data_IF_726064574249
#
_entry.id   IF_726064574249
#
_cell.length_a   1.000
_cell.length_b   1.000
_cell.length_c   1.000
_cell.angle_alpha   90.00
_cell.angle_beta   90.00
_cell.angle_gamma   90.00
#
_symmetry.space_group_name_H-M   'P 1'
#
loop_
_entity.id
_entity.type
_entity.pdbx_description
1 polymer ?
#
# COMPACT_ATOMS: atom_id res chain seq x y z
N UNK A 1 -22.51 -9.24 -22.52
CA UNK A 1 -22.08 -9.44 -21.11
C UNK A 1 -23.12 -9.43 -19.64
N UNK A 2 -22.16 -10.30 -18.82
CA UNK A 2 -22.92 -10.63 -17.88
C UNK A 2 -22.70 -9.47 -16.50
N UNK A 3 -23.75 -8.92 -15.84
CA UNK A 3 -23.93 -8.00 -14.93
C UNK A 3 -23.35 -8.61 -13.39
N UNK A 4 -22.17 -7.99 -12.87
CA UNK A 4 -21.63 -7.92 -11.43
C UNK A 4 -23.23 -7.95 -10.42
N UNK A 5 -22.66 -8.60 -9.21
CA UNK A 5 -24.31 -8.71 -7.98
C UNK A 5 -24.93 -7.67 -7.77
N UNK A 6 -24.14 -6.65 -8.04
CA UNK A 6 -24.40 -4.88 -7.31
C UNK A 6 -25.09 -4.36 -8.18
N UNK A 7 -24.68 -5.03 -10.06
CA UNK A 7 -24.73 -4.25 -10.83
C UNK A 7 -24.13 -3.48 -11.14
N UNK A 8 -23.57 -2.83 -10.89
CA UNK A 8 -22.49 -1.22 -11.10
C UNK A 8 -21.78 -1.49 -12.26
N UNK A 9 -21.79 -2.94 -12.94
CA UNK A 9 -20.48 -3.50 -13.84
C UNK A 9 -20.80 -4.85 -14.50
N UNK A 10 -20.68 -4.44 -16.04
CA UNK A 10 -21.00 -5.68 -16.80
C UNK A 10 -19.74 -6.13 -17.31
N UNK A 11 -19.58 -7.37 -17.31
CA UNK A 11 -18.62 -7.53 -17.52
C UNK A 11 -18.30 -9.24 -18.80
N UNK A 12 -17.20 -9.21 -19.63
CA UNK A 12 -16.96 -10.51 -19.95
C UNK A 12 -15.60 -11.27 -19.98
N UNK A 13 -15.55 -12.76 -19.32
CA UNK A 13 -14.97 -13.86 -19.35
C UNK A 13 -14.47 -14.21 -20.39
N UNK A 14 -12.66 -14.37 -20.86
CA UNK A 14 -12.15 -14.83 -21.32
C UNK A 14 -10.71 -15.74 -20.98
N UNK A 15 -10.19 -16.74 -21.14
CA UNK A 15 -9.80 -17.37 -20.92
C UNK A 15 -8.61 -17.00 -19.78
N UNK A 16 -7.77 -16.17 -20.25
CA UNK A 16 -6.71 -15.33 -19.20
C UNK A 16 -7.24 -13.93 -18.71
N UNK A 17 -8.26 -13.28 -19.27
CA UNK A 17 -9.29 -12.04 -19.22
C UNK A 17 -9.98 -12.00 -18.38
N UNK A 18 -10.52 -10.90 -18.28
CA UNK A 18 -11.87 -9.66 -18.15
C UNK A 18 -12.33 -8.69 -18.67
N UNK A 19 -13.00 -8.17 -19.43
CA UNK A 19 -13.37 -6.94 -20.19
C UNK A 19 -14.45 -6.57 -19.32
N UNK A 20 -14.26 -5.31 -18.73
CA UNK A 20 -15.30 -4.76 -17.79
C UNK A 20 -15.66 -3.67 -18.81
N UNK A 21 -16.93 -3.02 -18.89
CA UNK A 21 -17.67 -1.89 -19.24
C UNK A 21 -18.53 -1.53 -17.54
N UNK A 22 -18.03 -0.43 -17.21
CA UNK A 22 -18.96 0.06 -16.23
C UNK A 22 -20.60 0.67 -16.60
N UNK A 23 -21.34 0.39 -16.06
CA UNK A 23 -23.51 0.19 -16.16
C UNK A 23 -23.34 1.65 -16.62
N UNK A 24 -23.09 2.62 -15.98
CA UNK A 24 -23.30 3.71 -15.83
C UNK A 24 -22.47 5.35 -16.66
N UNK A 25 -21.20 4.13 -17.34
CA UNK A 25 -20.17 5.20 -18.55
C UNK A 25 -19.36 4.29 -19.38
N UNK A 26 -19.43 4.50 -20.47
CA UNK A 26 -19.01 4.12 -21.52
C UNK A 26 -17.61 3.43 -21.74
N UNK A 27 -16.93 3.58 -20.40
CA UNK A 27 -15.29 3.32 -20.04
C UNK A 27 -15.37 1.62 -20.23
N UNK A 28 -14.40 1.05 -21.15
CA UNK A 28 -14.75 -0.23 -21.28
C UNK A 28 -12.74 -0.57 -20.65
N UNK A 29 -12.80 -1.26 -19.54
CA UNK A 29 -11.68 -1.83 -19.38
C UNK A 29 -11.13 -3.36 -19.15
N UNK A 30 -9.60 -3.55 -19.43
CA UNK A 30 -9.34 -4.94 -19.84
C UNK A 30 -8.41 -5.14 -18.44
N UNK A 31 -8.44 -6.42 -17.66
CA UNK A 31 -7.84 -6.96 -16.76
C UNK A 31 -7.03 -7.76 -17.17
N UNK A 32 -5.75 -8.32 -17.97
CA UNK A 32 -5.12 -9.14 -18.36
C UNK A 32 -4.33 -9.99 -17.76
N UNK A 33 -3.78 -11.04 -18.19
CA UNK A 33 -3.15 -11.91 -18.12
C UNK A 33 -2.61 -12.16 -16.01
N UNK A 34 -1.25 -11.93 -15.80
CA UNK A 34 -1.15 -11.84 -14.33
C UNK A 34 -1.56 -11.28 -13.63
N UNK A 35 -1.78 -10.09 -14.14
CA UNK A 35 -3.24 -8.94 -13.31
C UNK A 35 -4.18 -9.58 -12.96
N UNK A 36 -4.94 -10.08 -14.30
CA UNK A 36 -6.12 -10.89 -14.07
C UNK A 36 -5.85 -12.07 -12.88
N UNK A 37 -4.79 -12.89 -13.16
CA UNK A 37 -4.92 -13.99 -12.14
C UNK A 37 -4.74 -13.25 -10.59
N UNK A 38 -3.81 -12.54 -10.65
CA UNK A 38 -3.99 -11.92 -9.20
C UNK A 38 -4.87 -10.69 -8.62
N UNK A 39 -5.78 -10.53 -9.64
CA UNK A 39 -6.99 -9.39 -9.32
C UNK A 39 -7.85 -10.63 -8.92
N UNK A 40 -8.01 -11.91 -9.57
CA UNK A 40 -9.15 -12.44 -8.94
C UNK A 40 -8.98 -13.50 -7.57
N UNK A 41 -7.54 -13.81 -7.59
CA UNK A 41 -6.98 -14.23 -6.00
C UNK A 41 -7.27 -13.51 -4.63
N UNK A 42 -7.77 -12.38 -4.75
CA UNK A 42 -8.16 -11.08 -4.10
C UNK A 42 -9.53 -11.29 -4.07
N UNK A 43 -10.28 -11.61 -4.85
CA UNK A 43 -11.80 -11.73 -5.17
C UNK A 43 -12.40 -10.87 -5.80
N UNK A 44 -11.25 -10.53 -6.96
CA UNK A 44 -11.69 -9.71 -7.56
C UNK A 44 -13.29 -8.48 -7.90
N UNK A 45 -13.59 -8.39 -8.22
CA UNK A 45 -14.43 -7.12 -8.24
C UNK A 45 -15.32 -7.04 -7.17
N UNK A 46 -15.48 -8.58 -6.18
CA UNK A 46 -16.09 -8.71 -4.87
C UNK A 46 -14.83 -8.33 -4.16
N UNK A 47 -13.59 -7.89 -4.33
CA UNK A 47 -12.73 -8.07 -3.24
C UNK A 47 -12.17 -6.76 -2.74
N UNK A 48 -11.63 -6.27 -2.04
CA UNK A 48 -11.23 -5.09 -1.46
C UNK A 48 -10.47 -4.04 -3.04
N UNK A 49 -10.15 -4.51 -3.91
CA UNK A 49 -9.31 -3.82 -5.18
C UNK A 49 -11.18 -3.20 -5.66
N UNK A 50 -11.89 -3.85 -5.66
CA UNK A 50 -13.13 -3.60 -6.99
C UNK A 50 -12.82 -3.87 -8.34
N UNK A 51 -13.38 -2.71 -9.16
CA UNK A 51 -13.49 -2.84 -10.63
C UNK A 51 -12.35 -2.27 -10.84
N UNK A 52 -11.75 -2.42 -12.19
CA UNK A 52 -11.11 -1.31 -12.99
C UNK A 52 -11.05 0.21 -13.23
N UNK A 53 -10.53 0.54 -12.31
CA UNK A 53 -10.66 2.38 -12.66
C UNK A 53 -9.81 2.85 -13.83
N UNK A 54 -9.36 1.92 -14.43
CA UNK A 54 -7.89 2.33 -15.71
C UNK A 54 -7.48 1.31 -16.47
N UNK A 55 -7.07 1.44 -17.75
CA UNK A 55 -6.32 0.38 -18.33
C UNK A 55 -4.76 -0.03 -17.37
N UNK A 56 -4.07 -0.69 -17.97
CA UNK A 56 -2.72 -1.44 -17.44
C UNK A 56 -1.87 -0.12 -17.88
N UNK A 57 -0.90 0.30 -17.32
CA UNK A 57 0.28 1.44 -17.87
C UNK A 57 1.11 1.23 -17.34
N UNK A 58 2.64 1.39 -17.54
CA UNK A 58 3.94 1.42 -17.66
C UNK A 58 3.91 2.23 -16.82
N UNK A 59 4.83 2.08 -15.55
CA UNK A 59 5.74 3.09 -14.48
C UNK A 59 6.34 4.30 -15.23
N UNK A 60 6.64 5.42 -14.93
CA UNK A 60 7.25 6.41 -15.61
C UNK A 60 8.73 6.08 -15.63
N UNK A 61 9.43 5.53 -14.44
CA UNK A 61 10.89 5.02 -14.38
C UNK A 61 10.69 3.52 -15.55
N UNK A 62 9.52 2.87 -16.13
CA UNK A 62 10.09 1.92 -17.02
C UNK A 62 9.68 0.38 -16.19
N UNK A 63 9.98 0.58 -14.48
CA UNK A 63 9.88 -0.11 -13.88
C UNK A 63 9.21 -1.66 -13.67
N UNK A 64 7.69 -0.84 -14.22
CA UNK A 64 6.53 -1.71 -13.46
C UNK A 64 5.76 -1.68 -14.50
N UNK A 65 4.90 -2.49 -14.77
CA UNK A 65 3.29 -2.49 -14.77
C UNK A 65 2.63 -2.30 -13.97
N UNK A 66 1.66 -1.74 -14.34
CA UNK A 66 0.70 -1.47 -13.28
C UNK A 66 -0.87 -1.22 -13.21
N UNK A 67 -1.88 -1.53 -12.57
CA UNK A 67 -3.18 -1.32 -13.10
C UNK A 67 -4.22 -0.49 -12.01
N UNK A 68 -4.36 0.44 -12.23
CA UNK A 68 -5.63 1.09 -11.05
C UNK A 68 -7.18 0.32 -11.12
N UNK A 69 -7.41 0.04 -9.97
CA UNK A 69 -8.93 -0.19 -9.36
C UNK A 69 -9.48 0.51 -8.69
N UNK A 70 -10.82 0.47 -8.45
CA UNK A 70 -11.49 1.78 -7.85
C UNK A 70 -10.80 1.56 -6.23
N UNK A 71 -10.46 0.43 -5.37
CA UNK A 71 -10.03 0.06 -4.65
C UNK A 71 -8.28 0.21 -4.04
N UNK A 72 -7.77 0.30 -5.15
CA UNK A 72 -6.74 0.42 -5.36
C UNK A 72 -5.42 0.08 -6.13
N UNK A 73 -3.96 -0.42 -6.26
CA UNK A 73 -3.42 -1.16 -7.76
C UNK A 73 -2.59 -2.05 -7.26
N UNK A 74 -3.06 -2.91 -8.69
CA UNK A 74 -1.89 -4.20 -8.70
C UNK A 74 -0.34 -3.42 -9.45
N UNK A 75 1.00 -4.16 -9.05
CA UNK A 75 2.04 -3.73 -9.56
C UNK A 75 2.24 -5.17 -10.50
N UNK A 76 2.75 -5.38 -11.31
CA UNK A 76 3.57 -6.20 -11.85
C UNK A 76 5.36 -5.75 -11.98
N UNK A 77 6.18 -6.43 -11.22
CA UNK A 77 7.49 -5.86 -11.94
C UNK A 77 8.15 -7.41 -11.42
N UNK A 78 9.10 -7.84 -12.23
CA UNK A 78 10.20 -9.09 -12.23
C UNK A 78 9.62 -9.90 -11.95
N UNK A 79 8.21 -10.19 -12.15
CA UNK A 79 7.36 -11.65 -11.97
C UNK A 79 6.93 -11.30 -10.48
N UNK A 80 6.86 -10.26 -9.82
CA UNK A 80 6.58 -10.28 -9.06
C UNK A 80 5.16 -8.95 -8.89
N UNK A 81 3.98 -9.74 -8.40
CA UNK A 81 2.70 -8.66 -8.51
C UNK A 81 1.60 -9.09 -7.06
N UNK A 82 2.18 -7.94 -7.28
CA UNK A 82 1.67 -7.14 -5.62
C UNK A 82 0.46 -6.12 -5.76
N UNK A 83 -0.07 -6.35 -4.61
CA UNK A 83 -1.70 -5.12 -4.57
C UNK A 83 -1.15 -4.61 -3.48
N UNK A 84 -1.86 -3.34 -3.72
CA UNK A 84 -2.13 -2.25 -2.28
C UNK A 84 -3.75 -1.92 -2.67
N UNK A 85 -4.17 -1.82 -1.74
CA UNK A 85 -5.76 -1.33 -1.33
C UNK A 85 -5.85 -0.07 -0.13
N UNK A 86 -6.97 0.31 -0.28
CA UNK A 86 -7.82 0.97 1.10
C UNK A 86 -6.65 1.99 1.36
N UNK A 87 -6.74 2.48 2.79
CA UNK A 87 -5.70 3.34 3.54
C UNK A 87 -4.63 3.18 3.21
N UNK A 88 -4.04 2.01 2.83
CA UNK A 88 -2.75 1.32 2.41
C UNK A 88 -2.02 2.55 1.02
N UNK A 89 -2.87 1.95 0.10
CA UNK A 89 -3.03 2.67 -1.08
C UNK A 89 -3.01 4.03 -1.18
N UNK A 90 -4.12 4.82 -0.25
CA UNK A 90 -4.05 6.12 0.09
C UNK A 90 -3.29 6.51 0.51
N UNK A 91 -2.76 6.14 1.39
CA UNK A 91 -1.08 6.58 2.26
C UNK A 91 -0.07 6.64 1.06
N UNK A 92 0.08 5.44 0.13
CA UNK A 92 1.49 5.58 -0.17
C UNK A 92 1.17 6.91 -1.29
N UNK A 93 0.11 6.68 -1.95
CA UNK A 93 -0.10 7.93 -2.79
C UNK A 93 0.08 9.51 -2.26
N UNK A 94 -0.06 9.80 -0.79
CA UNK A 94 -0.28 10.47 -0.58
C UNK A 94 1.15 10.66 -0.17
N UNK A 95 1.99 10.20 -0.68
CA UNK A 95 3.55 10.60 -0.42
C UNK A 95 4.41 10.14 -1.52
N UNK A 96 3.81 10.16 -2.63
CA UNK A 96 4.38 10.79 -4.15
C UNK A 96 4.67 8.91 -4.33
N UNK A 97 3.55 7.71 -4.14
CA UNK A 97 3.75 6.40 -4.60
C UNK A 97 4.92 5.94 -4.72
N UNK A 98 4.98 5.04 -5.62
CA UNK A 98 6.96 4.37 -6.79
C UNK A 98 7.84 5.23 -5.82
N UNK A 99 7.68 6.80 -6.72
CA UNK A 99 8.64 7.43 -6.69
C UNK A 99 9.00 8.71 -5.09
N UNK A 100 8.06 8.52 -4.28
CA UNK A 100 8.45 8.57 -2.89
C UNK A 100 9.11 8.00 -2.16
N UNK A 101 9.15 7.99 -0.85
CA UNK A 101 10.11 7.46 0.06
C UNK A 101 10.07 5.81 0.27
N UNK A 102 9.01 5.42 -0.19
CA UNK A 102 8.61 4.20 0.18
C UNK A 102 8.94 3.25 -1.15
N UNK A 103 9.41 3.43 -2.36
CA UNK A 103 9.50 3.02 -3.79
C UNK A 103 7.82 2.16 -3.97
N UNK A 104 7.99 0.95 -4.85
CA UNK A 104 7.39 -0.19 -5.03
C UNK A 104 7.70 -1.03 -3.74
N UNK A 105 5.90 -1.78 -3.57
CA UNK A 105 5.36 -2.71 -2.77
C UNK A 105 6.38 -4.26 -3.11
N UNK A 106 6.83 -4.60 -2.06
CA UNK A 106 7.31 -5.85 -2.02
C UNK A 106 6.50 -7.04 -1.79
N UNK A 107 5.46 -7.12 -1.19
CA UNK A 107 4.60 -8.13 -0.70
C UNK A 107 3.39 -7.65 -0.44
N UNK A 108 2.58 -8.19 -0.58
CA UNK A 108 1.42 -7.87 -0.10
C UNK A 108 0.89 -7.67 1.21
N UNK A 109 -0.44 -6.72 1.33
CA UNK A 109 -0.79 -6.46 2.73
C UNK A 109 -0.95 -7.74 3.78
N UNK A 110 -0.23 -7.84 4.92
CA UNK A 110 -0.41 -8.98 5.77
C UNK A 110 -0.54 -8.55 7.07
N UNK A 111 -1.32 -9.50 7.93
CA UNK A 111 -1.62 -9.87 9.32
C UNK A 111 0.11 -9.43 10.25
N UNK A 112 0.16 -8.37 10.68
CA UNK A 112 1.45 -8.81 12.10
C UNK A 112 1.18 -9.89 12.86
N UNK A 113 1.76 -10.83 12.75
CA UNK A 113 1.69 -11.77 13.81
C UNK A 113 1.59 -11.72 15.24
N UNK A 114 0.80 -12.22 16.05
CA UNK A 114 0.52 -11.59 17.51
C UNK A 114 -0.36 -10.14 17.80
N UNK A 115 -0.19 -9.55 16.84
CA UNK A 115 -0.99 -8.42 16.76
C UNK A 115 -1.96 -8.07 16.23
N UNK A 116 -3.12 -7.07 16.23
CA UNK A 116 -4.10 -6.55 15.89
C UNK A 116 -4.46 -5.81 14.42
N UNK A 117 -2.45 -5.73 13.96
CA UNK A 117 -2.59 -4.86 12.43
C UNK A 117 -2.17 -5.78 11.06
N UNK A 118 -2.01 -4.76 10.88
CA UNK A 118 -0.96 -5.80 8.75
C UNK A 118 -0.32 -4.50 8.81
N UNK A 119 0.84 -4.87 7.71
CA UNK A 119 1.98 -4.11 7.35
C UNK A 119 1.64 -4.73 5.73
N UNK A 120 2.31 -3.58 5.20
CA UNK A 120 2.23 -3.19 3.80
C UNK A 120 3.90 -3.67 3.68
N UNK A 121 4.74 -4.02 3.33
CA UNK A 121 6.60 -4.24 2.92
C UNK A 121 6.70 -3.29 1.78
N UNK A 122 7.61 -2.14 1.78
CA UNK A 122 7.60 -1.44 0.37
C UNK A 122 9.42 -1.44 0.21
N UNK A 123 10.16 -1.38 -0.90
CA UNK A 123 11.42 -1.18 -1.13
C UNK A 123 12.53 -0.63 0.20
N UNK A 124 11.65 0.91 0.36
CA UNK A 124 12.38 1.40 1.38
C UNK A 124 11.72 1.99 2.58
N UNK A 125 10.55 1.09 3.12
CA UNK A 125 9.62 1.50 4.03
C UNK A 125 8.64 0.14 4.20
N UNK A 126 7.99 0.57 5.22
CA UNK A 126 6.30 -0.36 5.76
C UNK A 126 5.37 0.70 5.76
N UNK A 127 4.52 0.43 5.53
CA UNK A 127 3.12 0.83 5.79
C UNK A 127 2.56 0.05 6.96
N UNK A 128 1.87 0.29 8.19
CA UNK A 128 1.06 -0.33 8.95
C UNK A 128 -0.16 0.19 9.01
N UNK A 129 -1.04 -0.73 9.35
CA UNK A 129 -2.65 -0.21 9.25
C UNK A 129 -3.04 -0.98 10.84
N UNK A 130 -3.99 -0.13 10.84
CA UNK A 130 -5.17 -0.81 12.24
C UNK A 130 -6.20 -0.01 11.98
N UNK A 131 -7.50 -0.45 12.56
CA UNK A 131 -8.52 -0.09 12.29
C UNK A 131 -8.71 1.73 13.53
N UNK A 132 -7.62 1.32 14.58
CA UNK A 132 -7.74 2.65 15.51
C UNK A 132 -7.12 3.61 14.98
N UNK A 133 -6.05 3.09 14.01
CA UNK A 133 -4.93 4.24 13.76
C UNK A 133 -4.90 4.89 12.51
N UNK A 134 -5.40 3.67 11.62
CA UNK A 134 -5.51 4.35 10.12
C UNK A 134 -3.76 3.62 9.36
N UNK A 135 -3.53 4.12 8.40
CA UNK A 135 -2.48 3.77 7.82
C UNK A 135 -1.18 4.44 7.51
N UNK A 136 -0.07 4.62 8.14
CA UNK A 136 0.76 4.50 8.63
C UNK A 136 2.06 4.82 8.09
N UNK A 137 3.13 5.50 7.58
CA UNK A 137 4.24 4.92 6.98
C UNK A 137 5.79 5.23 7.98
N UNK A 138 6.45 4.39 8.41
CA UNK A 138 7.97 4.47 8.54
C UNK A 138 8.88 3.95 7.72
N UNK A 139 9.89 4.76 7.57
CA UNK A 139 10.85 4.33 6.82
C UNK A 139 12.24 4.84 7.13
N UNK A 140 13.06 4.48 6.47
CA UNK A 140 14.75 4.97 6.63
C UNK A 140 15.35 4.88 8.17
N UNK A 141 16.00 5.40 8.97
CA UNK A 141 16.84 5.18 10.38
C UNK A 141 15.96 5.22 11.22
N UNK A 142 14.77 5.64 11.02
CA UNK A 142 13.37 5.18 12.44
C UNK A 142 12.65 3.88 11.62
N UNK A 143 12.84 3.38 10.96
CA UNK A 143 12.26 2.22 10.33
C UNK A 143 13.38 1.01 11.33
N UNK A 144 14.07 1.41 11.39
CA UNK A 144 15.04 0.18 11.48
C UNK A 144 15.36 0.58 12.85
N UNK A 145 15.44 1.65 13.34
CA UNK A 145 15.23 1.33 14.93
C UNK A 145 13.98 0.92 16.15
N UNK A 146 13.02 1.08 14.74
CA UNK A 146 12.14 0.52 15.25
C UNK A 146 12.04 -0.91 15.23
N UNK A 147 12.27 -1.56 14.32
CA UNK A 147 12.38 -2.94 13.93
C UNK A 147 13.39 -3.28 15.03
N UNK A 148 14.65 -3.19 14.85
CA UNK A 148 15.67 -3.63 15.31
C UNK A 148 15.99 -3.52 16.94
N UNK A 149 15.27 -2.61 17.61
CA UNK A 149 15.47 -2.44 19.05
C UNK A 149 14.47 -2.05 19.71
N UNK A 150 13.29 -1.19 19.16
CA UNK A 150 11.87 -1.16 19.65
C UNK A 150 10.57 -2.25 19.34
N UNK A 151 11.32 -3.63 18.71
CA UNK A 151 10.80 -4.91 18.76
C UNK A 151 9.22 -4.51 17.41
N UNK A 152 9.49 -3.27 17.19
CA UNK A 152 8.11 -3.16 15.79
C UNK A 152 6.48 -3.09 16.88
N UNK A 153 5.72 -3.22 15.88
CA UNK A 153 4.12 -2.78 16.40
C UNK A 153 3.62 -3.76 17.92
N UNK A 154 4.55 -5.18 17.98
CA UNK A 154 4.38 -5.94 19.21
C UNK A 154 5.22 -5.77 20.35
N UNK A 155 6.10 -4.57 20.51
CA UNK A 155 7.08 -4.01 21.19
C UNK A 155 6.51 -2.70 21.80
N UNK A 156 7.43 -2.21 22.78
CA UNK A 156 6.88 -1.18 23.79
C UNK A 156 6.07 0.18 22.91
N UNK A 157 6.66 0.66 21.99
CA UNK A 157 6.32 1.48 21.28
C UNK A 157 5.04 1.49 20.97
N UNK A 158 4.43 0.05 20.40
CA UNK A 158 2.92 -0.15 19.98
C UNK A 158 2.93 0.23 18.27
N UNK A 159 1.92 0.68 17.30
CA UNK A 159 1.94 1.00 16.43
C UNK A 159 2.22 2.47 16.26
N UNK A 160 2.31 2.80 14.60
CA UNK A 160 2.62 4.87 14.28
C UNK A 160 1.13 5.12 14.16
N UNK A 161 0.70 6.39 14.52
CA UNK A 161 0.12 7.05 14.82
C UNK A 161 -0.13 8.57 14.08
N UNK A 162 0.94 8.67 13.59
CA UNK A 162 1.07 9.85 12.75
C UNK A 162 2.07 9.65 11.84
N UNK A 163 1.99 10.49 11.02
CA UNK A 163 2.86 10.55 9.95
C UNK A 163 4.13 11.43 10.60
N UNK A 164 5.75 11.14 9.86
CA UNK A 164 6.85 11.56 10.13
C UNK A 164 6.44 13.16 10.21
N UNK A 165 7.34 14.16 11.23
CA UNK A 165 6.89 15.20 10.79
C UNK A 165 8.51 16.14 11.22
N UNK A 166 9.12 17.44 10.50
CA UNK A 166 10.32 17.75 10.99
C UNK A 166 10.31 18.45 12.35
N UNK A 167 10.92 18.69 13.44
CA UNK A 167 10.75 18.97 14.71
C UNK A 167 11.06 20.46 14.83
N UNK A 168 11.47 21.44 13.46
CA UNK A 168 12.04 22.80 13.23
C UNK A 168 13.00 22.64 13.56
N UNK A 169 14.08 21.80 14.25
CA UNK A 169 15.22 21.88 13.94
C UNK A 169 15.57 21.33 12.55
N UNK A 170 16.83 21.59 11.43
CA UNK A 170 17.48 21.25 10.63
C UNK A 170 17.87 19.97 10.65
N UNK A 171 17.20 18.70 9.85
CA UNK A 171 17.53 17.81 9.91
C UNK A 171 16.90 16.57 10.59
N UNK A 172 16.30 17.16 11.80
CA UNK A 172 15.76 16.42 12.63
C UNK A 172 13.96 16.01 12.31
N UNK A 173 13.96 14.77 12.51
CA UNK A 173 12.44 14.10 12.13
C UNK A 173 11.82 13.44 13.22
N UNK A 174 10.70 13.36 13.69
CA UNK A 174 10.19 12.89 14.46
C UNK A 174 8.99 11.54 14.16
N UNK A 175 8.16 10.84 14.51
CA UNK A 175 7.60 9.83 13.71
C UNK A 175 7.18 9.15 15.65
N UNK A 176 5.05 9.42 15.85
CA UNK A 176 4.65 9.61 16.85
C UNK A 176 4.13 7.66 16.72
N UNK A 177 4.19 7.12 17.57
CA UNK A 177 3.71 5.54 17.75
C UNK A 177 2.61 5.85 18.97
N UNK A 178 1.84 4.47 19.38
CA UNK A 178 0.72 4.58 19.87
C UNK A 178 1.55 4.91 21.50
N UNK A 179 2.85 4.51 22.20
CA UNK A 179 3.03 5.04 23.46
C UNK A 179 4.88 4.97 23.30
N UNK A 180 5.00 6.24 22.87
CA UNK A 180 6.25 6.94 22.28
C UNK A 180 6.26 7.63 21.18
N UNK A 181 7.29 8.73 21.44
CA UNK A 181 8.03 9.21 20.02
C UNK A 181 9.11 8.74 19.44
N UNK A 182 9.98 8.18 18.25
CA UNK A 182 11.47 8.36 17.68
C UNK A 182 11.43 9.48 17.25
N UNK A 183 12.92 9.96 17.33
CA UNK A 183 13.06 11.00 17.04
C UNK A 183 14.78 10.79 16.01
N UNK A 184 14.79 10.87 14.82
CA UNK A 184 16.38 10.81 13.94
C UNK A 184 16.31 12.11 14.42
N UNK A 185 18.11 12.55 14.77
CA UNK A 185 18.48 13.84 15.09
C UNK A 185 19.84 14.12 13.64
N UNK A 186 19.68 15.31 13.50
CA UNK A 186 20.59 15.73 12.70
C UNK A 186 22.10 15.07 12.16
N UNK A 187 22.85 14.67 13.30
CA UNK A 187 23.77 13.47 13.68
C UNK A 187 23.31 12.15 13.08
N UNK A 188 22.30 11.57 12.54
CA UNK A 188 21.47 10.77 12.09
C UNK A 188 21.44 9.36 13.32
N UNK A 189 21.26 9.90 14.76
CA UNK A 189 21.18 9.04 15.96
C UNK A 189 19.80 8.71 15.93
N UNK A 190 18.95 8.01 16.39
CA UNK A 190 17.77 7.49 16.40
C UNK A 190 17.45 7.53 17.79
N UNK A 191 16.36 7.96 18.56
CA UNK A 191 15.86 7.87 20.40
C UNK A 191 15.02 8.04 20.43
N UNK A 192 14.51 7.70 21.14
CA UNK A 192 13.22 8.00 21.50
C UNK A 192 13.22 9.36 22.57
N UNK A 193 12.19 10.43 22.05
CA UNK A 193 11.94 11.54 22.73
C UNK A 193 11.36 10.82 24.47
N UNK A 194 12.07 11.85 25.54
CA UNK A 194 12.15 12.26 26.66
C UNK A 194 11.02 12.82 27.11
#
# INVERSE_FOLDING_TARGET
MRPSRDGTWNYQDLESARIYGRAEDPGTFAVLDDVFLKHESEGGIAGPLGGPAGRERTSHDGRSRYQDFVGGRIYARDGNLVEIHGAVFLRHEQIDGVYGPLGYPTADLRRVEGSRGKVQPFESGRIWYTASTGAHAVWGAILDRYLEVEGGPTGPLGYPVAERTGTGSEGEVAQAFEHGTLVRRSDGTVGRRG
#
